data_IF_301049328468
#
_entry.id   IF_301049328468
#
_cell.length_a   1.000
_cell.length_b   1.000
_cell.length_c   1.000
_cell.angle_alpha   90.00
_cell.angle_beta   90.00
_cell.angle_gamma   90.00
#
_symmetry.space_group_name_H-M   'P 1'
#
loop_
_entity.id
_entity.type
_entity.pdbx_description
1 polymer ?
#
# COMPACT_ATOMS: atom_id res chain seq x y z
N UNK A 1 -4.41 -18.53 16.82
CA UNK A 1 -4.23 -17.68 16.31
C UNK A 1 -4.48 -17.55 15.00
N UNK A 2 -5.18 -16.39 14.49
CA UNK A 2 -5.32 -15.83 13.87
C UNK A 2 -4.98 -14.15 13.47
N UNK A 3 -3.90 -14.46 12.37
CA UNK A 3 -3.47 -12.77 12.31
C UNK A 3 -3.95 -12.32 10.67
N UNK A 4 -4.57 -11.50 10.93
CA UNK A 4 -5.53 -10.56 9.78
C UNK A 4 -4.78 -9.96 9.10
N UNK A 5 -3.53 -9.57 9.71
CA UNK A 5 -2.67 -8.85 9.25
C UNK A 5 -1.51 -9.05 8.57
N UNK A 6 -0.80 -9.27 7.28
CA UNK A 6 0.52 -9.87 6.65
C UNK A 6 1.49 -8.72 7.75
N UNK A 7 2.26 -9.75 8.62
CA UNK A 7 3.11 -9.35 9.13
C UNK A 7 4.46 -8.66 8.58
N UNK A 8 4.93 -7.61 8.35
CA UNK A 8 6.04 -7.43 7.79
C UNK A 8 7.44 -6.53 8.37
N UNK A 9 7.12 -6.12 9.15
CA UNK A 9 8.51 -5.93 10.24
C UNK A 9 8.04 -5.99 11.58
N UNK A 10 8.90 -6.15 12.43
CA UNK A 10 9.06 -5.80 13.91
C UNK A 10 8.30 -4.35 14.56
N UNK A 11 7.89 -3.46 14.38
CA UNK A 11 7.48 -2.94 14.62
C UNK A 11 5.71 -2.70 14.98
N UNK A 12 5.48 -3.91 13.70
CA UNK A 12 3.84 -4.14 13.86
C UNK A 12 3.87 -5.45 15.12
N UNK A 13 4.38 -6.30 15.49
CA UNK A 13 4.57 -7.31 16.66
C UNK A 13 4.96 -6.53 18.22
N UNK A 14 5.22 -5.73 17.83
CA UNK A 14 5.76 -4.44 19.59
C UNK A 14 6.17 -5.51 20.36
N UNK A 15 5.05 -5.50 21.60
CA UNK A 15 5.62 -6.48 22.73
C UNK A 15 5.64 -7.91 22.81
N UNK A 16 5.17 -8.22 21.77
CA UNK A 16 4.65 -9.60 21.57
C UNK A 16 5.56 -10.81 21.40
N UNK A 17 6.78 -10.24 20.58
CA UNK A 17 7.70 -11.35 20.18
C UNK A 17 8.85 -11.36 21.81
N UNK A 18 8.64 -10.26 22.89
CA UNK A 18 9.26 -10.37 24.26
C UNK A 18 8.85 -11.19 25.16
N UNK A 19 7.02 -11.11 24.80
CA UNK A 19 6.63 -11.90 25.67
C UNK A 19 6.54 -13.10 24.83
N UNK A 20 6.63 -13.50 24.17
CA UNK A 20 6.56 -15.22 23.47
C UNK A 20 8.01 -15.72 24.67
N UNK A 21 9.21 -14.86 24.37
CA UNK A 21 10.33 -15.19 24.90
C UNK A 21 10.18 -15.66 26.70
N UNK A 22 9.76 -14.34 27.22
CA UNK A 22 9.24 -14.36 28.31
C UNK A 22 8.83 -15.20 28.96
N UNK A 23 7.49 -15.81 28.33
CA UNK A 23 6.27 -17.11 28.31
C UNK A 23 7.07 -18.47 27.96
N UNK A 24 8.54 -18.69 27.60
CA UNK A 24 9.24 -19.97 27.17
C UNK A 24 8.22 -20.51 25.62
N UNK A 25 7.25 -19.95 25.51
CA UNK A 25 6.45 -20.57 23.94
C UNK A 25 7.60 -20.30 22.97
N UNK A 26 8.78 -20.68 22.67
CA UNK A 26 9.41 -21.20 21.37
C UNK A 26 8.87 -21.26 19.84
N UNK A 27 7.66 -22.18 20.12
CA UNK A 27 7.01 -22.13 19.16
C UNK A 27 6.11 -20.59 18.09
N UNK A 28 5.94 -20.25 19.30
CA UNK A 28 5.55 -18.80 18.86
C UNK A 28 6.36 -17.78 18.49
N UNK A 29 7.64 -18.01 19.14
CA UNK A 29 8.52 -16.88 19.19
C UNK A 29 9.24 -17.78 17.23
N UNK A 30 9.12 -18.57 17.48
CA UNK A 30 10.04 -18.95 15.74
C UNK A 30 8.98 -18.69 14.81
N UNK A 31 7.45 -19.03 15.11
CA UNK A 31 6.43 -18.59 13.61
C UNK A 31 6.78 -17.17 13.76
N UNK A 32 6.81 -16.16 14.50
CA UNK A 32 6.37 -15.29 14.81
C UNK A 32 7.43 -14.50 13.96
N UNK A 33 8.82 -15.06 14.07
CA UNK A 33 10.18 -14.76 13.54
C UNK A 33 10.14 -14.96 11.66
N UNK A 34 9.69 -16.16 12.03
CA UNK A 34 9.16 -16.67 10.46
C UNK A 34 8.15 -16.01 9.28
N UNK A 35 7.70 -15.02 10.06
CA UNK A 35 6.49 -14.35 9.38
C UNK A 35 6.81 -12.70 8.78
N UNK A 36 8.20 -12.22 9.39
CA UNK A 36 9.27 -11.18 9.35
C UNK A 36 9.51 -11.68 7.63
N UNK A 37 9.94 -9.82 7.38
CA UNK A 37 10.24 -9.69 5.96
C UNK A 37 11.48 -9.96 6.07
N UNK A 38 12.12 -10.47 5.26
CA UNK A 38 13.59 -10.93 4.74
C UNK A 38 14.55 -9.90 4.10
N UNK A 39 13.32 -8.76 3.49
CA UNK A 39 14.28 -8.02 2.63
C UNK A 39 14.49 -7.14 3.48
N UNK A 40 15.45 -6.08 3.56
CA UNK A 40 15.89 -5.17 3.87
C UNK A 40 15.25 -4.12 3.93
N UNK A 41 14.81 -3.74 2.59
CA UNK A 41 13.30 -2.45 2.25
C UNK A 41 12.21 -2.17 2.93
N UNK A 42 12.00 -3.68 3.86
CA UNK A 42 11.05 -3.38 4.74
C UNK A 42 11.40 -2.96 6.54
N UNK A 43 12.62 -2.83 6.47
CA UNK A 43 13.29 -2.36 7.80
C UNK A 43 12.92 -0.97 8.13
N UNK A 44 12.15 -0.83 9.71
CA UNK A 44 11.63 0.60 9.85
C UNK A 44 12.73 1.70 9.27
N UNK A 45 13.94 1.43 9.14
CA UNK A 45 14.79 2.37 9.18
C UNK A 45 15.01 2.95 8.17
N UNK A 46 14.30 2.74 6.86
CA UNK A 46 14.24 2.99 5.81
C UNK A 46 13.07 3.60 5.21
N UNK A 47 12.13 4.10 5.74
CA UNK A 47 11.01 4.46 5.92
C UNK A 47 11.18 6.06 5.91
N UNK A 48 11.20 6.89 4.96
CA UNK A 48 11.29 8.12 4.95
C UNK A 48 10.22 8.77 4.42
N UNK A 49 9.39 9.36 4.78
CA UNK A 49 8.03 9.96 4.40
C UNK A 49 7.96 9.80 3.20
N UNK A 50 7.06 9.39 2.52
CA UNK A 50 6.39 9.58 0.99
C UNK A 50 6.10 10.82 0.96
N UNK A 51 6.65 11.57 0.26
CA UNK A 51 6.50 12.41 -0.70
C UNK A 51 4.95 12.51 -1.60
N UNK A 52 4.34 13.39 -0.92
CA UNK A 52 2.97 13.61 -1.81
C UNK A 52 3.02 13.99 -3.01
N UNK A 53 1.92 13.28 -3.69
CA UNK A 53 1.76 13.24 -5.20
C UNK A 53 1.89 14.80 -5.51
N UNK A 54 2.53 15.83 -6.28
CA UNK A 54 2.47 17.25 -6.63
C UNK A 54 1.20 17.39 -7.66
N UNK A 55 1.14 16.19 -8.46
CA UNK A 55 0.16 16.13 -9.82
C UNK A 55 -0.90 16.19 -9.01
N UNK A 56 -1.64 15.31 -8.07
CA UNK A 56 -3.26 15.12 -7.48
C UNK A 56 -3.47 16.58 -7.24
N UNK A 57 -2.13 17.48 -6.21
CA UNK A 57 -2.71 18.69 -5.75
C UNK A 57 -3.26 19.54 -7.45
N UNK A 58 -2.28 19.89 -7.99
CA UNK A 58 -2.61 20.82 -9.15
C UNK A 58 -3.99 20.12 -10.10
N UNK A 59 -4.35 19.00 -10.39
CA UNK A 59 -5.25 18.72 -10.79
C UNK A 59 -6.51 19.45 -10.27
N UNK A 60 -6.76 19.33 -8.85
CA UNK A 60 -7.23 19.71 -8.12
C UNK A 60 -7.79 21.33 -8.13
N UNK A 61 -6.58 21.85 -8.45
CA UNK A 61 -6.47 23.80 -8.48
C UNK A 61 -7.19 24.25 -9.22
N UNK A 62 -6.91 22.87 -10.84
CA UNK A 62 -7.36 23.73 -12.09
C UNK A 62 -8.80 23.14 -12.57
N UNK A 63 -9.47 22.14 -11.57
CA UNK A 63 -11.10 21.60 -11.70
C UNK A 63 -10.98 20.61 -12.97
N UNK A 64 -9.69 19.86 -13.18
CA UNK A 64 -9.55 19.60 -14.65
C UNK A 64 -10.45 18.36 -14.56
N UNK A 65 -10.98 17.58 -15.61
CA UNK A 65 -11.88 16.93 -15.51
C UNK A 65 -10.85 15.25 -15.70
N UNK A 66 -10.98 14.21 -15.08
CA UNK A 66 -10.22 12.88 -14.54
C UNK A 66 -9.92 12.85 -15.87
N UNK A 67 -8.18 12.19 -15.92
CA UNK A 67 -7.68 11.93 -16.14
C UNK A 67 -7.73 10.30 -17.44
N UNK A 68 -7.20 10.39 -18.63
CA UNK A 68 -8.20 9.45 -19.47
C UNK A 68 -7.41 8.16 -18.89
N UNK A 69 -8.60 6.72 -19.37
CA UNK A 69 -7.83 5.65 -18.02
C UNK A 69 -7.18 4.97 -19.12
N UNK A 70 -5.67 4.89 -19.48
CA UNK A 70 -4.86 4.58 -20.51
C UNK A 70 -5.11 2.94 -20.25
N UNK A 71 -5.73 2.37 -19.37
CA UNK A 71 -5.86 1.03 -19.12
C UNK A 71 -6.95 0.59 -18.52
N UNK A 72 -8.13 -0.33 -19.23
CA UNK A 72 -8.89 -0.44 -18.55
C UNK A 72 -8.71 -2.22 -17.92
N UNK A 73 -9.41 -2.18 -16.97
CA UNK A 73 -9.43 -3.53 -16.68
C UNK A 73 -10.55 -4.81 -17.35
N UNK A 74 -9.80 -5.85 -17.97
CA UNK A 74 -10.90 -6.50 -18.37
C UNK A 74 -11.40 -7.44 -17.07
N UNK A 75 -11.03 -7.63 -16.00
CA UNK A 75 -11.49 -8.43 -14.68
C UNK A 75 -12.38 -7.70 -13.90
N UNK A 76 -12.40 -6.17 -14.31
CA UNK A 76 -13.51 -5.85 -13.76
C UNK A 76 -15.03 -5.49 -14.11
N UNK A 77 -16.02 -5.37 -14.11
CA UNK A 77 -17.00 -4.85 -14.48
C UNK A 77 -16.95 -3.61 -14.83
N UNK A 78 -16.59 -3.19 -15.34
CA UNK A 78 -16.06 -1.46 -16.33
C UNK A 78 -17.45 -2.03 -17.34
N UNK A 79 -18.31 -0.66 -17.36
CA UNK A 79 -19.33 -1.01 -18.33
C UNK A 79 -19.21 -0.32 -20.05
N UNK A 80 -18.62 -1.44 -20.86
CA UNK A 80 -18.64 -0.85 -22.04
C UNK A 80 -18.91 0.07 -22.57
N UNK A 81 -18.35 1.13 -23.48
CA UNK A 81 -19.56 2.19 -23.63
C UNK A 81 -19.63 2.16 -25.12
N UNK A 82 -20.99 1.75 -25.26
CA UNK A 82 -21.29 1.87 -27.26
C UNK A 82 -21.09 2.89 -27.69
N UNK A 83 -19.80 3.06 -28.33
CA UNK A 83 -19.55 4.23 -29.38
C UNK A 83 -20.19 3.68 -30.69
N UNK A 84 -20.33 2.72 -31.35
CA UNK A 84 -21.08 2.64 -32.38
C UNK A 84 -22.91 3.08 -32.41
N UNK A 85 -23.71 2.79 -31.56
CA UNK A 85 -24.87 4.02 -31.26
C UNK A 85 -24.82 5.06 -31.07
N UNK A 86 -23.62 5.78 -31.02
CA UNK A 86 -23.69 7.53 -30.65
C UNK A 86 -23.12 8.02 -32.06
N UNK A 87 -21.72 7.15 -32.89
CA UNK A 87 -21.59 7.45 -34.06
C UNK A 87 -22.99 7.16 -34.74
N UNK A 88 -24.00 6.34 -34.39
CA UNK A 88 -24.76 6.46 -35.91
C UNK A 88 -25.60 7.26 -35.53
N UNK A 89 -26.15 7.72 -34.67
CA UNK A 89 -27.15 8.98 -34.25
C UNK A 89 -26.37 10.35 -34.32
N UNK A 90 -25.34 10.77 -34.06
CA UNK A 90 -24.36 12.17 -33.86
C UNK A 90 -23.86 12.30 -35.28
N UNK A 91 -23.29 10.96 -35.57
CA UNK A 91 -21.79 10.89 -36.51
C UNK A 91 -20.84 11.48 -35.41
N UNK A 92 -19.44 11.84 -36.16
CA UNK A 92 -18.16 12.02 -36.15
C UNK A 92 -17.89 13.01 -34.61
N UNK A 93 -18.88 13.82 -34.84
CA UNK A 93 -18.75 15.20 -34.28
C UNK A 93 -19.45 14.81 -32.58
N UNK A 94 -20.51 14.07 -32.89
CA UNK A 94 -21.01 13.60 -31.63
C UNK A 94 -20.18 12.51 -30.62
N UNK A 95 -19.63 12.07 -31.56
CA UNK A 95 -18.56 10.75 -31.32
C UNK A 95 -17.66 11.68 -30.58
N UNK A 96 -16.76 12.42 -30.94
CA UNK A 96 -15.59 13.41 -30.50
C UNK A 96 -15.97 14.05 -29.56
N UNK A 97 -17.07 14.80 -29.22
CA UNK A 97 -18.04 15.06 -28.05
C UNK A 97 -17.98 14.30 -27.29
N UNK A 98 -18.39 13.11 -27.25
CA UNK A 98 -18.75 12.17 -26.05
C UNK A 98 -17.40 11.46 -25.38
N UNK A 99 -16.45 11.75 -26.56
CA UNK A 99 -14.75 11.20 -26.05
C UNK A 99 -14.20 12.30 -25.27
N UNK A 100 -14.39 13.35 -25.63
CA UNK A 100 -14.28 14.37 -24.41
C UNK A 100 -14.77 14.95 -23.44
N UNK A 101 -16.31 14.32 -23.18
CA UNK A 101 -16.84 14.37 -21.93
C UNK A 101 -16.61 13.13 -20.89
N UNK A 102 -16.20 11.77 -21.78
CA UNK A 102 -16.31 10.54 -21.26
C UNK A 102 -15.24 10.17 -21.44
N UNK A 103 -13.64 10.07 -21.43
CA UNK A 103 -12.92 9.37 -22.18
C UNK A 103 -13.17 7.86 -22.05
N UNK A 104 -13.08 6.94 -23.27
CA UNK A 104 -13.06 5.36 -22.78
C UNK A 104 -11.21 5.29 -22.52
N UNK A 105 -11.19 3.94 -21.85
CA UNK A 105 -10.16 3.60 -22.18
C UNK A 105 -9.08 3.47 -23.46
N UNK A 106 -8.21 3.79 -23.66
CA UNK A 106 -7.46 3.05 -25.08
C UNK A 106 -6.97 2.02 -25.30
N UNK A 107 -6.65 1.03 -24.01
CA UNK A 107 -6.72 -0.40 -24.32
C UNK A 107 -7.61 -0.86 -23.22
N UNK A 108 -8.25 -2.23 -23.21
CA UNK A 108 -8.97 -2.67 -22.43
C UNK A 108 -8.00 -4.27 -22.25
N UNK A 109 -7.40 -4.41 -21.16
CA UNK A 109 -6.66 -5.81 -21.36
C UNK A 109 -6.59 -6.22 -19.62
N UNK A 110 -6.04 -7.50 -19.14
CA UNK A 110 -6.32 -7.69 -18.50
C UNK A 110 -5.19 -7.02 -17.44
N UNK A 111 -5.51 -6.84 -16.05
CA UNK A 111 -4.52 -6.02 -15.07
C UNK A 111 -2.88 -5.95 -15.52
N UNK A 112 -2.36 -7.13 -15.77
CA UNK A 112 -0.93 -7.76 -15.63
C UNK A 112 -0.79 -8.61 -17.06
N UNK A 113 0.17 -8.24 -17.79
CA UNK A 113 0.70 -8.93 -18.69
C UNK A 113 0.80 -10.32 -18.35
N UNK A 114 0.56 -11.60 -19.32
CA UNK A 114 1.18 -12.80 -18.99
C UNK A 114 2.54 -12.92 -18.24
N UNK A 115 2.93 -12.59 -18.75
CA UNK A 115 4.79 -12.64 -18.07
C UNK A 115 4.76 -12.25 -16.51
N UNK A 116 4.25 -11.28 -16.19
CA UNK A 116 4.33 -10.80 -15.02
C UNK A 116 3.52 -11.42 -14.20
N UNK A 117 2.66 -11.84 -14.17
CA UNK A 117 1.63 -13.42 -13.39
C UNK A 117 2.36 -14.44 -12.99
N UNK A 118 3.07 -15.09 -14.39
CA UNK A 118 3.82 -16.11 -13.77
C UNK A 118 5.05 -15.51 -13.09
N UNK A 119 5.49 -14.74 -13.00
CA UNK A 119 6.39 -13.77 -12.27
C UNK A 119 5.98 -13.97 -10.53
N UNK A 120 5.12 -13.50 -10.46
CA UNK A 120 4.27 -12.75 -9.32
C UNK A 120 4.00 -14.28 -8.52
N UNK A 121 3.58 -15.18 -9.71
CA UNK A 121 2.62 -16.48 -8.91
C UNK A 121 3.98 -17.05 -8.47
N UNK A 122 5.20 -17.37 -8.93
CA UNK A 122 6.34 -17.62 -8.11
C UNK A 122 6.98 -17.00 -7.07
N UNK A 123 6.46 -15.47 -6.82
CA UNK A 123 7.45 -14.95 -5.69
C UNK A 123 6.72 -15.26 -4.14
N UNK A 124 6.96 -14.56 -3.40
CA UNK A 124 6.81 -14.71 -1.72
C UNK A 124 5.19 -13.81 -1.82
N UNK A 125 4.62 -13.99 -0.72
CA UNK A 125 3.42 -13.39 -0.49
C UNK A 125 3.33 -12.43 -0.17
N UNK A 126 4.62 -11.58 0.84
CA UNK A 126 4.78 -10.56 0.89
C UNK A 126 5.10 -9.43 -0.39
N UNK A 127 6.00 -10.30 -1.28
CA UNK A 127 6.37 -9.76 -2.46
C UNK A 127 5.16 -9.16 -3.43
N UNK A 128 4.41 -10.45 -3.54
CA UNK A 128 2.94 -10.12 -4.36
C UNK A 128 1.68 -9.48 -3.67
N UNK A 129 1.97 -8.86 -2.09
CA UNK A 129 1.05 -8.01 -1.77
C UNK A 129 1.82 -6.77 -1.93
N UNK A 130 3.40 -6.95 -2.03
CA UNK A 130 3.78 -5.07 -1.87
C UNK A 130 3.31 -4.97 -3.64
N UNK A 131 3.37 -5.68 -4.91
CA UNK A 131 2.87 -4.70 -6.09
C UNK A 131 1.13 -4.74 -5.93
N UNK A 132 0.41 -5.68 -4.93
CA UNK A 132 -0.87 -5.04 -4.90
C UNK A 132 -1.05 -3.41 -4.52
N UNK A 133 0.47 -2.71 -3.70
CA UNK A 133 -0.19 -1.91 -2.83
C UNK A 133 -0.79 -2.53 -1.73
N UNK A 134 -1.57 -3.69 -1.55
CA UNK A 134 -2.02 -3.83 -0.11
C UNK A 134 -1.65 -4.41 1.20
N UNK A 135 -0.20 -3.82 0.87
CA UNK A 135 0.68 -3.46 2.03
C UNK A 135 0.68 -2.40 3.28
N UNK A 136 0.10 -2.34 4.08
CA UNK A 136 0.08 -0.74 4.90
C UNK A 136 1.80 -1.07 5.54
N UNK A 137 2.66 -0.10 5.16
CA UNK A 137 3.49 0.18 5.47
C UNK A 137 3.40 0.79 7.16
N UNK A 138 3.65 0.13 8.18
CA UNK A 138 3.28 1.04 9.70
C UNK A 138 4.07 2.58 9.17
N UNK A 139 3.08 3.60 9.30
CA UNK A 139 3.80 4.67 9.87
C UNK A 139 4.63 4.54 10.91
N UNK A 140 6.01 4.47 10.95
CA UNK A 140 6.72 4.85 12.18
C UNK A 140 6.63 6.27 13.11
N UNK A 141 5.96 6.04 14.23
CA UNK A 141 6.46 7.13 14.90
C UNK A 141 7.53 7.87 15.18
N UNK A 142 8.40 8.77 14.73
CA UNK A 142 9.15 9.24 15.20
C UNK A 142 9.44 9.32 16.90
N UNK A 143 10.24 9.10 17.37
CA UNK A 143 10.52 8.98 18.67
C UNK A 143 10.98 10.05 19.35
N UNK A 144 10.03 10.88 20.07
CA UNK A 144 9.28 11.98 20.56
C UNK A 144 11.06 11.87 21.47
N UNK A 145 12.29 12.47 21.24
CA UNK A 145 12.85 12.67 22.07
C UNK A 145 12.83 13.32 23.27
N UNK A 146 11.71 14.55 23.14
CA UNK A 146 11.96 15.10 24.29
C UNK A 146 10.62 13.91 25.81
N UNK A 147 10.14 13.16 25.30
CA UNK A 147 9.15 11.95 26.08
C UNK A 147 10.38 11.52 26.79
N UNK A 148 11.40 10.94 25.61
CA UNK A 148 12.53 9.84 26.69
C UNK A 148 13.26 11.07 27.48
N UNK A 149 13.52 12.04 27.08
CA UNK A 149 14.13 13.02 28.15
C UNK A 149 13.77 13.00 29.29
N UNK A 150 11.98 13.10 29.85
CA UNK A 150 11.01 13.69 30.16
C UNK A 150 11.41 11.65 31.66
N UNK A 151 11.37 11.12 30.57
CA UNK A 151 11.06 9.48 31.11
C UNK A 151 12.29 9.08 31.79
N UNK A 152 13.79 9.48 31.43
CA UNK A 152 14.84 9.34 31.84
C UNK A 152 14.95 10.04 33.64
N UNK A 153 14.62 11.38 33.38
CA UNK A 153 14.58 12.22 34.74
C UNK A 153 14.20 11.42 35.73
N UNK A 154 12.69 11.30 35.55
CA UNK A 154 11.84 10.37 36.50
C UNK A 154 12.44 9.25 37.10
N UNK A 155 13.24 8.28 36.28
CA UNK A 155 13.59 7.08 36.32
C UNK A 155 14.96 7.58 37.51
N UNK A 156 15.76 8.46 37.15
CA UNK A 156 16.76 9.14 37.98
C UNK A 156 16.12 9.41 39.46
N UNK A 157 14.93 10.09 39.54
CA UNK A 157 14.41 10.68 40.82
C UNK A 157 14.15 9.64 41.50
N UNK A 158 13.35 8.17 41.16
CA UNK A 158 13.19 7.45 41.88
C UNK A 158 14.14 6.27 41.93
N UNK A 159 15.19 5.98 41.62
CA UNK A 159 16.57 5.45 41.75
C UNK A 159 17.00 6.42 43.19
N UNK A 160 17.13 7.46 43.80
CA UNK A 160 17.36 8.12 44.42
C UNK A 160 16.35 8.51 45.74
N UNK A 161 15.31 7.68 46.03
CA UNK A 161 14.56 7.76 46.72
C UNK A 161 13.94 6.09 47.47
N UNK A 162 15.32 4.81 46.95
CA UNK A 162 15.45 3.40 47.31
C UNK A 162 16.95 3.76 48.01
#
# INVERSE_FOLDING_TARGET
>A
MQIDVPLVNEAQIGSRLNLAVESDRRGEFGLLLALLSTDARDMAQFHWQAELDQQQKLQRSFQLPPAEVLVADLSAEQPVVDNARVFGADGIKGFQLQQALTPEALVIRGQREAGLNDALNNCGHLTRLRHKAALSMPASKPVDLAELLTMQRQWGQRVNLL
#
